data_IF_309638572336
#
_entry.id   IF_309638572336
#
_cell.length_a   1.000
_cell.length_b   1.000
_cell.length_c   1.000
_cell.angle_alpha   90.00
_cell.angle_beta   90.00
_cell.angle_gamma   90.00
#
_symmetry.space_group_name_H-M   'P 1'
#
loop_
_entity.id
_entity.type
_entity.pdbx_description
1 polymer ?
#
# COMPACT_ATOMS: atom_id res chain seq x y z
N UNK A 1 -5.51 -7.88 18.69
CA UNK A 1 -6.57 -6.93 18.18
C UNK A 1 -7.68 -6.86 18.47
N UNK A 2 -7.99 -5.54 18.82
CA UNK A 2 -10.15 -5.44 19.28
C UNK A 2 -10.70 -4.90 17.82
N UNK A 3 -9.96 -4.07 17.07
CA UNK A 3 -10.71 -3.86 16.00
C UNK A 3 -10.11 -3.73 14.38
N UNK A 4 -8.92 -3.51 14.26
CA UNK A 4 -8.24 -3.86 13.24
C UNK A 4 -7.72 -5.71 13.00
N UNK A 5 -8.84 -6.02 13.76
CA UNK A 5 -8.53 -7.85 12.95
C UNK A 5 -8.22 -8.40 11.56
N UNK A 6 -7.67 -9.82 11.50
CA UNK A 6 -8.25 -10.74 9.72
C UNK A 6 -9.35 -10.55 9.22
N UNK A 7 -10.64 -10.14 9.97
CA UNK A 7 -11.96 -10.35 9.53
C UNK A 7 -12.39 -9.22 8.85
N UNK A 8 -11.70 -8.03 9.91
CA UNK A 8 -11.94 -6.17 9.79
C UNK A 8 -11.31 -6.10 7.88
N UNK A 9 -10.14 -6.73 7.69
CA UNK A 9 -8.89 -6.37 7.19
C UNK A 9 -9.28 -7.57 5.88
N UNK A 10 -9.97 -8.75 5.26
CA UNK A 10 -11.02 -9.32 4.28
C UNK A 10 -12.32 -8.94 4.52
N UNK A 11 -12.56 -8.17 5.37
CA UNK A 11 -14.11 -6.99 4.87
C UNK A 11 -13.73 -5.87 4.08
N UNK A 12 -12.60 -5.19 4.44
CA UNK A 12 -12.03 -4.45 3.44
C UNK A 12 -11.59 -4.82 2.29
N UNK A 13 -11.06 -5.76 1.85
CA UNK A 13 -10.90 -6.32 0.24
C UNK A 13 -12.17 -6.70 -0.29
N UNK A 14 -13.44 -6.61 0.53
CA UNK A 14 -14.63 -7.07 -0.07
C UNK A 14 -15.79 -5.70 -0.42
N UNK A 15 -15.21 -4.65 -0.27
CA UNK A 15 -15.87 -3.24 -0.17
C UNK A 15 -16.69 -2.84 -1.24
N UNK A 16 -15.54 -3.05 -2.62
CA UNK A 16 -16.42 -3.23 -3.69
C UNK A 16 -15.44 -4.15 -4.57
N UNK A 17 -16.20 -5.02 -5.15
CA UNK A 17 -16.79 -6.30 -5.94
C UNK A 17 -16.71 -5.98 -7.36
N UNK A 18 -16.89 -4.65 -7.30
CA UNK A 18 -17.39 -4.27 -9.42
C UNK A 18 -16.41 -2.82 -9.38
N UNK A 19 -15.56 -2.56 -8.98
CA UNK A 19 -14.27 -1.81 -8.98
C UNK A 19 -13.93 -2.20 -10.79
N UNK A 20 -14.30 -0.94 -11.32
CA UNK A 20 -13.55 -0.86 -12.79
C UNK A 20 -14.28 -2.43 -13.84
N UNK A 21 -15.72 -2.81 -13.29
CA UNK A 21 -16.53 -3.60 -13.98
C UNK A 21 -17.59 -2.88 -14.05
N UNK A 22 -18.39 -3.50 -15.12
CA UNK A 22 -19.49 -3.10 -16.71
C UNK A 22 -20.45 -3.87 -16.37
N UNK A 23 -21.67 -3.31 -16.33
CA UNK A 23 -22.93 -4.61 -16.39
C UNK A 23 -22.97 -4.69 -17.47
N UNK A 24 -23.12 -6.31 -17.82
CA UNK A 24 -23.55 -6.20 -19.62
C UNK A 24 -24.78 -7.05 -19.44
N UNK A 25 -25.31 -7.58 -20.34
CA UNK A 25 -26.52 -8.65 -20.34
C UNK A 25 -26.32 -10.17 -19.78
N UNK A 26 -27.80 -10.50 -19.21
CA UNK A 26 -27.18 -11.58 -18.76
C UNK A 26 -27.45 -12.73 -20.38
N UNK A 27 -26.61 -13.57 -20.26
CA UNK A 27 -26.66 -14.60 -21.23
C UNK A 27 -25.15 -15.48 -21.20
N UNK A 28 -25.59 -16.47 -22.10
CA UNK A 28 -23.83 -17.44 -23.05
C UNK A 28 -23.72 -15.92 -23.93
N UNK A 29 -22.21 -16.13 -23.75
CA UNK A 29 -21.62 -15.61 -25.03
C UNK A 29 -20.68 -16.51 -25.49
N UNK A 30 -20.74 -16.93 -27.20
CA UNK A 30 -19.91 -17.30 -27.97
C UNK A 30 -18.23 -16.32 -28.11
N UNK A 31 -17.61 -17.46 -28.68
CA UNK A 31 -16.39 -16.75 -28.99
C UNK A 31 -16.28 -15.83 -29.84
N UNK A 32 -17.09 -15.87 -31.14
CA UNK A 32 -17.16 -14.69 -31.77
C UNK A 32 -17.43 -13.35 -31.10
N UNK A 33 -18.84 -13.51 -29.77
CA UNK A 33 -19.27 -12.24 -28.89
C UNK A 33 -17.91 -11.82 -28.11
N UNK A 34 -17.11 -12.78 -27.38
CA UNK A 34 -16.11 -12.56 -27.01
C UNK A 34 -14.89 -11.79 -27.33
N UNK A 35 -14.95 -12.12 -28.83
CA UNK A 35 -13.85 -11.98 -29.58
C UNK A 35 -14.48 -10.32 -29.83
N UNK A 36 -15.73 -10.20 -30.19
CA UNK A 36 -16.26 -8.87 -30.63
C UNK A 36 -15.88 -7.57 -29.13
N UNK A 37 -16.41 -8.09 -28.06
CA UNK A 37 -15.97 -7.50 -27.05
C UNK A 37 -14.36 -7.10 -26.72
N UNK A 38 -13.80 -7.88 -26.98
CA UNK A 38 -12.02 -8.22 -26.94
C UNK A 38 -11.40 -6.48 -27.55
N UNK A 39 -11.97 -6.92 -28.92
CA UNK A 39 -11.45 -5.96 -30.05
C UNK A 39 -12.19 -4.11 -29.86
N UNK A 40 -13.42 -4.37 -28.91
CA UNK A 40 -13.93 -3.01 -28.90
C UNK A 40 -13.40 -2.36 -27.65
N UNK A 41 -12.88 -3.21 -26.52
CA UNK A 41 -12.45 -2.89 -25.61
C UNK A 41 -10.32 -2.43 -25.66
N UNK A 42 -9.99 -3.31 -26.43
CA UNK A 42 -8.56 -2.49 -26.82
C UNK A 42 -8.83 -1.22 -27.90
N UNK A 43 -9.66 -1.14 -29.05
CA UNK A 43 -9.78 -0.07 -29.56
C UNK A 43 -10.21 1.20 -28.58
N UNK A 44 -10.76 0.90 -27.53
CA UNK A 44 -11.43 2.28 -26.57
C UNK A 44 -10.05 2.11 -25.49
N UNK A 45 -9.26 1.54 -25.57
CA UNK A 45 -8.04 1.25 -24.79
C UNK A 45 -6.82 2.57 -25.53
N UNK A 46 -6.54 1.94 -26.74
CA UNK A 46 -5.46 2.59 -27.90
C UNK A 46 -5.94 3.96 -27.76
N UNK A 47 -7.22 4.16 -28.24
CA UNK A 47 -7.93 5.36 -28.24
C UNK A 47 -7.97 6.49 -27.08
N UNK A 48 -7.88 6.03 -25.69
CA UNK A 48 -7.75 6.83 -25.04
C UNK A 48 -6.06 7.42 -24.10
N UNK A 49 -5.01 6.38 -24.21
CA UNK A 49 -3.82 6.16 -23.77
C UNK A 49 -3.40 7.19 -25.31
N UNK A 50 -3.98 7.29 -26.44
CA UNK A 50 -3.27 7.99 -27.70
C UNK A 50 -4.05 9.59 -26.91
N UNK A 51 -5.12 9.95 -26.68
CA UNK A 51 -5.78 11.13 -26.15
C UNK A 51 -4.39 11.70 -24.95
N UNK A 52 -4.61 10.64 -23.79
CA UNK A 52 -3.80 11.21 -22.84
C UNK A 52 -2.51 11.50 -22.90
N UNK A 53 -1.70 10.77 -24.26
CA UNK A 53 -0.82 11.03 -24.64
C UNK A 53 -0.48 12.40 -25.96
N UNK A 54 -1.81 12.90 -26.23
CA UNK A 54 -1.57 13.95 -27.49
C UNK A 54 -2.12 15.48 -26.42
N UNK A 55 -2.68 15.19 -24.79
CA UNK A 55 -2.97 16.42 -24.15
C UNK A 55 -1.50 16.86 -23.66
N UNK A 56 -1.94 18.67 -24.09
CA UNK A 56 -0.72 18.80 -23.73
C UNK A 56 -0.22 19.12 -22.06
N UNK A 57 1.06 19.45 -21.76
CA UNK A 57 1.23 19.54 -20.05
C UNK A 57 0.48 20.55 -19.54
N UNK A 58 -1.07 20.15 -18.47
CA UNK A 58 -1.16 21.17 -18.02
C UNK A 58 -0.67 21.46 -15.99
N UNK A 59 -0.80 22.57 -15.73
CA UNK A 59 -0.11 23.06 -14.77
C UNK A 59 -1.46 23.98 -13.98
N UNK A 60 -1.31 23.43 -12.27
CA UNK A 60 -2.22 24.39 -11.10
C UNK A 60 -1.40 25.47 -11.17
N UNK A 61 -2.38 26.24 -11.75
CA UNK A 61 -1.79 27.86 -10.86
C UNK A 61 -1.84 28.11 -9.49
N UNK A 62 -0.46 27.90 -8.90
CA UNK A 62 -0.75 28.03 -7.82
C UNK A 62 -0.09 29.38 -7.29
N UNK A 63 -1.13 30.57 -6.56
CA UNK A 63 -0.51 31.69 -5.38
C UNK A 63 0.31 31.42 -4.70
N UNK A 64 1.28 31.61 -5.52
CA UNK A 64 2.61 31.57 -4.78
C UNK A 64 2.99 32.88 -3.27
N UNK A 65 2.19 34.08 -3.61
CA UNK A 65 2.89 34.86 -3.40
C UNK A 65 1.83 35.41 -2.14
N UNK A 66 0.68 34.33 -1.77
CA UNK A 66 0.15 33.82 -0.70
C UNK A 66 0.24 32.70 -0.07
N UNK A 67 1.13 31.90 -0.43
CA UNK A 67 1.53 31.12 -0.03
C UNK A 67 3.06 30.80 1.20
N UNK A 68 2.84 30.19 2.01
CA UNK A 68 4.21 30.04 3.10
C UNK A 68 5.34 29.44 2.70
N UNK A 69 6.64 29.93 2.83
CA UNK A 69 7.67 29.47 2.19
C UNK A 69 8.24 28.32 3.17
N UNK A 70 7.51 28.03 3.83
CA UNK A 70 7.78 26.59 4.82
C UNK A 70 6.82 25.30 4.45
N UNK A 71 5.89 25.76 3.22
CA UNK A 71 5.06 24.74 3.32
C UNK A 71 5.63 23.88 1.65
N UNK A 72 6.76 24.52 1.37
CA UNK A 72 7.29 24.43 0.06
C UNK A 72 8.87 24.00 0.60
N UNK A 73 8.64 22.42 0.32
CA UNK A 73 9.94 21.53 0.36
C UNK A 73 10.17 20.69 -0.85
N UNK A 74 10.90 20.98 -1.40
CA UNK A 74 11.75 20.17 -2.80
C UNK A 74 13.06 18.99 -2.62
N UNK A 75 13.35 17.74 -3.32
CA UNK A 75 14.21 17.17 -3.20
C UNK A 75 15.26 17.57 -4.31
N UNK A 76 16.43 18.10 -4.13
CA UNK A 76 17.88 18.45 -4.89
C UNK A 76 18.33 17.34 -5.79
N UNK A 77 18.56 17.88 -6.82
CA UNK A 77 19.00 16.13 -7.81
C UNK A 77 19.90 15.39 -6.82
N UNK A 78 20.62 15.63 -5.71
CA UNK A 78 21.10 14.55 -4.60
C UNK A 78 19.95 13.74 -3.68
N UNK A 79 19.35 14.27 -3.97
CA UNK A 79 17.71 13.70 -3.12
C UNK A 79 17.94 14.09 -1.70
N UNK A 80 18.61 15.24 -1.35
CA UNK A 80 18.61 15.89 -0.27
C UNK A 80 16.87 16.85 0.21
N UNK A 81 16.38 16.98 1.17
CA UNK A 81 15.20 17.88 0.99
C UNK A 81 15.81 19.44 1.14
N UNK A 82 14.94 19.73 0.35
CA UNK A 82 15.82 21.71 0.46
C UNK A 82 14.55 22.84 0.64
N UNK A 83 14.52 23.54 1.12
CA UNK A 83 13.60 24.16 1.20
C UNK A 83 13.93 25.78 0.37
N UNK A 84 12.97 26.76 -0.30
CA UNK A 84 13.52 27.40 -1.24
C UNK A 84 13.86 28.92 -0.01
N UNK A 85 14.75 29.75 -0.71
CA UNK A 85 14.68 30.35 0.12
C UNK A 85 14.12 32.23 -0.60
N UNK A 86 13.36 31.79 -1.09
CA UNK A 86 12.74 33.18 -1.75
C UNK A 86 11.32 32.91 -2.82
N UNK A 87 10.72 32.99 -2.58
CA UNK A 87 9.33 33.32 -3.48
C UNK A 87 9.56 33.16 -5.03
N UNK A 88 10.63 34.07 -4.77
CA UNK A 88 11.78 34.12 -6.73
C UNK A 88 12.29 32.96 -7.07
N UNK A 89 12.80 32.19 -6.20
CA UNK A 89 13.40 31.08 -6.20
C UNK A 89 11.95 29.63 -6.65
N UNK A 90 11.04 30.02 -6.02
CA UNK A 90 9.79 28.94 -6.43
C UNK A 90 9.29 29.16 -7.56
N UNK A 91 9.35 30.51 -8.32
CA UNK A 91 8.89 31.01 -9.88
C UNK A 91 9.96 30.68 -10.68
N UNK A 92 11.11 30.55 -10.14
CA UNK A 92 11.63 30.45 -11.48
C UNK A 92 12.10 28.85 -11.57
N UNK A 93 11.81 28.28 -10.50
CA UNK A 93 11.82 26.35 -10.51
C UNK A 93 10.62 25.92 -11.38
N UNK A 94 9.33 26.26 -10.93
CA UNK A 94 8.02 26.16 -11.37
C UNK A 94 8.23 26.57 -12.78
N UNK A 95 8.76 27.66 -13.13
CA UNK A 95 9.00 28.02 -14.66
C UNK A 95 9.62 27.10 -15.70
N UNK A 96 11.18 26.70 -15.02
CA UNK A 96 11.86 25.70 -15.47
C UNK A 96 10.91 24.28 -15.66
N UNK A 97 10.39 23.44 -14.54
CA UNK A 97 9.62 22.55 -14.67
C UNK A 97 8.71 22.63 -15.60
N UNK A 98 7.87 23.81 -15.89
CA UNK A 98 6.90 24.27 -17.26
C UNK A 98 7.74 23.84 -18.62
N UNK A 99 8.90 24.65 -18.52
CA UNK A 99 9.72 24.77 -20.04
C UNK A 99 10.16 23.31 -20.29
N UNK A 100 10.92 22.06 -19.38
CA UNK A 100 11.23 20.89 -19.48
C UNK A 100 10.07 20.17 -20.25
N UNK A 101 8.77 20.11 -18.83
CA UNK A 101 7.40 19.36 -19.44
C UNK A 101 7.35 19.58 -20.67
N UNK A 102 7.32 21.26 -21.18
CA UNK A 102 6.78 21.68 -22.53
C UNK A 102 8.27 21.35 -23.78
N UNK A 103 9.35 20.91 -24.11
CA UNK A 103 10.44 20.55 -24.08
C UNK A 103 10.09 19.22 -24.76
N UNK A 104 9.83 18.21 -23.42
CA UNK A 104 9.58 16.66 -23.28
C UNK A 104 7.93 16.43 -24.41
N UNK A 105 7.35 17.14 -24.01
CA UNK A 105 5.76 17.29 -24.94
C UNK A 105 6.51 17.49 -26.13
N UNK A 106 7.16 18.47 -27.12
CA UNK A 106 7.33 18.59 -27.94
C UNK A 106 8.18 17.43 -28.80
N UNK A 107 9.27 17.38 -28.13
CA UNK A 107 10.37 16.03 -28.82
C UNK A 107 10.13 14.86 -28.50
N UNK A 108 8.52 14.23 -27.89
CA UNK A 108 8.86 12.76 -27.48
C UNK A 108 8.32 12.43 -29.25
N UNK A 109 8.49 10.99 -29.52
CA UNK A 109 8.51 10.36 -31.07
C UNK A 109 6.88 10.20 -31.02
N UNK A 110 6.30 9.67 -32.49
CA UNK A 110 4.38 9.59 -32.70
C UNK A 110 4.42 8.92 -31.47
N UNK A 111 2.50 8.32 -31.19
CA UNK A 111 2.48 7.64 -30.35
C UNK A 111 2.17 6.24 -31.09
N UNK A 112 2.58 4.72 -30.05
CA UNK A 112 2.64 3.76 -30.66
C UNK A 112 2.00 3.61 -29.83
N UNK A 113 0.59 2.46 -30.50
CA UNK A 113 -0.08 1.99 -30.16
C UNK A 113 0.24 0.69 -29.84
N UNK A 114 1.15 -0.21 -30.17
CA UNK A 114 1.87 -1.44 -29.93
C UNK A 114 2.55 -1.75 -28.35
N UNK A 115 2.50 -0.93 -27.80
CA UNK A 115 2.76 -0.89 -26.37
C UNK A 115 1.64 -0.95 -25.17
N UNK A 116 0.66 -0.64 -26.13
CA UNK A 116 -0.75 -0.45 -25.29
C UNK A 116 -1.38 -1.81 -25.76
N UNK A 117 -1.42 -2.27 -27.01
CA UNK A 117 -2.12 -3.73 -27.49
C UNK A 117 -1.25 -4.52 -26.30
N UNK A 118 0.20 -4.42 -26.18
CA UNK A 118 0.84 -5.38 -25.48
C UNK A 118 0.42 -5.20 -23.86
N UNK A 119 0.58 -4.33 -23.42
CA UNK A 119 -0.01 -3.98 -21.75
C UNK A 119 -1.55 -4.68 -22.01
N UNK A 120 -2.73 -4.34 -22.64
CA UNK A 120 -4.05 -4.87 -22.60
C UNK A 120 -4.17 -6.65 -22.80
N UNK A 121 -3.24 -7.18 -23.36
CA UNK A 121 -3.10 -8.21 -24.05
C UNK A 121 -2.21 -8.93 -22.80
N UNK A 122 -1.71 -8.26 -21.98
CA UNK A 122 -0.83 -9.03 -20.68
C UNK A 122 -1.67 -9.00 -19.62
N UNK A 123 -2.96 -8.08 -19.40
CA UNK A 123 -3.60 -7.74 -18.25
C UNK A 123 -5.40 -8.48 -18.84
N UNK A 124 -5.34 -9.09 -19.89
CA UNK A 124 -5.90 -10.02 -20.57
C UNK A 124 -6.31 -11.64 -19.67
N UNK A 125 -4.78 -11.63 -20.47
CA UNK A 125 -4.60 -12.87 -19.83
C UNK A 125 -4.10 -13.02 -18.28
N UNK A 126 -3.92 -12.41 -17.55
CA UNK A 126 -3.70 -12.38 -16.02
C UNK A 126 -5.13 -12.15 -15.45
N UNK A 127 -5.83 -11.65 -16.27
CA UNK A 127 -7.43 -11.30 -15.91
C UNK A 127 -8.05 -12.68 -16.14
N UNK A 128 -7.61 -13.45 -16.84
CA UNK A 128 -8.33 -15.23 -17.25
C UNK A 128 -7.78 -16.00 -16.13
N UNK A 129 -6.57 -15.63 -15.78
CA UNK A 129 -6.39 -16.38 -14.43
C UNK A 129 -6.51 -16.16 -13.26
N UNK A 130 -6.16 -15.02 -12.80
CA UNK A 130 -6.92 -14.36 -11.56
C UNK A 130 -8.00 -13.66 -11.24
N UNK A 131 -8.70 -13.16 -12.56
CA UNK A 131 -9.41 -12.26 -12.40
C UNK A 131 -11.08 -12.91 -11.73
N UNK A 132 -11.11 -14.22 -11.43
CA UNK A 132 -12.24 -14.55 -10.78
C UNK A 132 -12.25 -14.72 -8.94
N UNK A 133 -10.81 -14.49 -8.70
CA UNK A 133 -10.18 -14.71 -7.39
C UNK A 133 -10.71 -13.76 -6.28
N UNK A 134 -10.78 -12.43 -6.97
CA UNK A 134 -11.95 -11.44 -5.90
C UNK A 134 -12.78 -11.60 -6.01
N UNK A 135 -13.78 -12.32 -6.47
CA UNK A 135 -15.31 -12.37 -6.01
C UNK A 135 -15.70 -13.61 -5.17
N UNK A 136 -16.78 -13.60 -4.45
CA UNK A 136 -17.50 -14.73 -3.60
C UNK A 136 -17.57 -16.08 -4.19
N UNK A 137 -17.57 -17.30 -3.93
CA UNK A 137 -17.49 -18.28 -4.26
C UNK A 137 -18.92 -18.48 -5.25
N UNK A 138 -20.02 -17.72 -4.53
CA UNK A 138 -21.35 -18.07 -5.44
C UNK A 138 -20.93 -16.88 -6.88
N UNK A 139 -20.37 -15.97 -6.84
CA UNK A 139 -20.39 -15.64 -8.03
C UNK A 139 -18.98 -16.12 -9.39
N UNK A 140 -18.41 -16.52 -8.21
CA UNK A 140 -16.85 -17.12 -9.22
C UNK A 140 -17.53 -18.65 -10.01
N UNK A 141 -18.80 -19.19 -9.54
CA UNK A 141 -19.50 -20.68 -9.84
C UNK A 141 -20.31 -19.91 -11.38
N UNK A 142 -20.88 -18.41 -11.61
CA UNK A 142 -21.61 -17.97 -12.42
C UNK A 142 -21.08 -17.24 -13.25
N UNK A 143 -19.60 -16.86 -13.33
CA UNK A 143 -19.11 -15.76 -14.19
C UNK A 143 -18.02 -16.45 -15.38
N UNK A 144 -18.37 -16.69 -15.99
CA UNK A 144 -17.10 -16.49 -17.32
C UNK A 144 -15.82 -15.60 -17.12
N UNK A 145 -14.36 -16.59 -16.63
CA UNK A 145 -13.66 -15.73 -16.37
C UNK A 145 -12.97 -15.01 -17.95
N UNK A 146 -13.63 -14.89 -19.23
CA UNK A 146 -13.23 -13.96 -20.47
C UNK A 146 -14.04 -12.42 -20.21
N UNK A 147 -15.15 -12.71 -19.75
CA UNK A 147 -15.96 -11.67 -19.25
C UNK A 147 -15.33 -10.75 -18.28
N UNK A 148 -14.86 -11.30 -17.71
CA UNK A 148 -14.47 -10.90 -16.34
C UNK A 148 -13.00 -10.16 -16.61
N UNK A 149 -12.68 -10.65 -17.29
CA UNK A 149 -10.70 -10.48 -17.97
C UNK A 149 -11.05 -9.37 -18.77
N UNK A 150 -12.28 -8.98 -19.36
CA UNK A 150 -12.79 -7.90 -20.08
C UNK A 150 -13.01 -6.76 -19.39
N UNK A 151 -13.48 -6.82 -17.95
CA UNK A 151 -13.82 -5.89 -17.03
C UNK A 151 -15.06 -6.02 -17.21
N UNK A 152 -16.01 -7.21 -17.51
CA UNK A 152 -17.24 -7.06 -17.37
C UNK A 152 -18.11 -8.39 -16.59
N UNK A 153 -19.47 -7.57 -16.17
CA UNK A 153 -20.23 -8.66 -15.37
C UNK A 153 -21.70 -8.80 -16.06
N UNK A 154 -22.41 -10.29 -15.91
CA UNK A 154 -24.07 -10.23 -16.11
C UNK A 154 -24.54 -8.93 -15.02
N UNK A 155 -25.61 -8.89 -15.27
CA UNK A 155 -26.27 -7.92 -15.06
C UNK A 155 -26.71 -8.30 -13.45
N UNK A 156 -27.66 -9.35 -13.32
CA UNK A 156 -27.96 -10.04 -12.35
C UNK A 156 -26.89 -10.20 -10.90
N UNK A 157 -25.53 -10.76 -11.89
CA UNK A 157 -24.13 -10.90 -11.09
C UNK A 157 -23.69 -9.62 -10.45
N UNK A 158 -24.03 -8.54 -11.59
CA UNK A 158 -23.19 -7.15 -11.13
C UNK A 158 -24.05 -6.36 -9.40
N UNK A 159 -25.48 -6.79 -10.06
CA UNK A 159 -26.51 -5.66 -8.87
C UNK A 159 -26.82 -6.68 -7.68
N UNK A 160 -26.00 -8.56 -7.71
CA UNK A 160 -25.92 -8.52 -6.07
C UNK A 160 -24.83 -8.55 -5.63
N UNK A 161 -23.49 -8.55 -6.38
CA UNK A 161 -22.33 -7.43 -5.66
C UNK A 161 -22.55 -6.55 -5.29
N UNK A 162 -22.96 -5.57 -5.83
CA UNK A 162 -23.27 -4.16 -5.90
C UNK A 162 -23.34 -4.20 -4.38
N UNK A 163 -25.13 -5.23 -4.30
CA UNK A 163 -25.97 -5.09 -2.61
C UNK A 163 -24.79 -5.85 -1.77
N UNK A 164 -24.20 -6.43 -2.34
CA UNK A 164 -22.83 -6.81 -1.12
C UNK A 164 -22.15 -6.31 -0.45
N UNK A 165 -21.42 -5.56 -1.86
CA UNK A 165 -20.39 -4.45 -1.21
C UNK A 165 -21.20 -3.21 -1.11
N UNK A 166 -22.59 -3.21 -0.55
CA UNK A 166 -23.11 -1.88 0.42
C UNK A 166 -22.73 -2.32 1.32
N UNK A 167 -23.33 -3.61 1.85
CA UNK A 167 -23.69 -4.50 2.94
C UNK A 167 -22.31 -3.94 3.63
N UNK A 168 -21.49 -5.05 3.17
CA UNK A 168 -19.63 -4.80 3.41
C UNK A 168 -19.11 -3.16 3.72
N UNK A 169 -19.72 -2.38 2.99
CA UNK A 169 -19.01 -1.13 3.18
C UNK A 169 -19.51 -0.32 5.00
N UNK A 170 -21.07 -0.42 4.71
CA UNK A 170 -21.65 -0.69 5.94
C UNK A 170 -21.11 -0.92 7.51
N UNK A 171 -21.00 -2.09 7.27
CA UNK A 171 -20.07 -2.79 8.26
C UNK A 171 -18.93 -2.46 8.75
N UNK A 172 -17.89 -1.98 7.71
CA UNK A 172 -16.87 -1.92 7.80
C UNK A 172 -16.65 -0.51 8.13
N UNK A 173 -17.71 0.90 7.96
CA UNK A 173 -17.71 1.76 8.33
C UNK A 173 -18.09 2.07 9.73
N UNK A 174 -19.05 0.87 10.24
CA UNK A 174 -19.60 1.14 11.27
C UNK A 174 -18.01 0.65 12.76
N UNK A 175 -17.30 -0.56 12.33
CA UNK A 175 -16.18 -1.12 12.63
C UNK A 175 -15.35 0.11 12.81
N UNK A 176 -14.84 0.17 11.80
CA UNK A 176 -13.89 1.41 11.86
C UNK A 176 -13.94 2.77 12.77
N UNK A 177 -15.35 3.18 12.71
CA UNK A 177 -15.94 4.51 13.62
C UNK A 177 -15.89 4.20 15.00
N UNK A 178 -16.42 2.53 15.04
CA UNK A 178 -15.88 2.38 16.46
C UNK A 178 -14.74 2.31 16.99
N UNK A 179 -13.48 1.57 16.23
CA UNK A 179 -12.25 1.87 16.41
C UNK A 179 -11.74 2.89 16.89
N UNK A 180 -11.91 4.07 16.02
CA UNK A 180 -11.20 5.47 15.72
C UNK A 180 -11.71 5.96 17.06
N UNK A 181 -12.68 5.50 17.78
CA UNK A 181 -13.07 6.39 18.85
C UNK A 181 -12.57 5.59 20.16
N UNK A 182 -12.39 4.66 20.06
CA UNK A 182 -11.82 4.02 21.13
C UNK A 182 -9.80 4.27 20.79
N UNK A 183 -9.36 3.91 20.16
CA UNK A 183 -7.77 3.94 20.13
C UNK A 183 -7.88 5.27 19.96
N UNK A 184 -8.66 6.68 19.73
CA UNK A 184 -8.26 7.85 20.30
C UNK A 184 -8.32 8.56 22.03
N UNK A 185 -9.00 7.67 22.54
CA UNK A 185 -9.26 7.71 23.96
C UNK A 185 -7.79 6.92 24.55
N UNK A 186 -7.69 6.27 23.94
CA UNK A 186 -6.17 5.40 24.45
C UNK A 186 -4.99 6.09 23.90
N UNK A 187 -4.77 6.55 22.73
CA UNK A 187 -4.04 7.37 22.23
C UNK A 187 -3.39 8.39 23.56
N UNK A 188 -4.30 9.07 24.44
CA UNK A 188 -4.54 10.10 25.27
C UNK A 188 -3.41 9.30 26.61
N UNK A 189 -3.59 8.29 26.14
CA UNK A 189 -3.13 8.06 27.70
C UNK A 189 -1.64 7.41 27.73
N UNK A 190 -0.78 7.41 26.16
CA UNK A 190 0.24 7.30 25.47
C UNK A 190 0.81 8.02 24.87
N UNK A 191 2.41 7.77 25.77
CA UNK A 191 3.32 9.19 25.22
C UNK A 191 3.04 9.13 23.63
N UNK A 192 3.25 10.55 22.82
CA UNK A 192 2.70 10.39 21.46
C UNK A 192 3.82 10.01 20.77
N UNK A 193 5.06 10.25 20.98
CA UNK A 193 6.45 9.97 20.59
C UNK A 193 5.98 8.37 20.27
N UNK A 194 5.83 7.74 21.01
CA UNK A 194 5.08 6.34 20.70
C UNK A 194 4.71 5.93 19.32
N UNK A 195 2.94 6.82 19.16
CA UNK A 195 2.64 6.46 18.02
C UNK A 195 3.12 6.86 17.06
N UNK A 196 3.60 8.37 16.97
CA UNK A 196 4.93 8.69 15.59
C UNK A 196 5.12 8.09 15.15
N UNK A 197 6.31 7.17 16.08
CA UNK A 197 7.34 6.06 15.31
C UNK A 197 6.74 5.30 14.34
N UNK A 198 5.43 4.81 14.26
CA UNK A 198 4.58 4.35 13.70
C UNK A 198 3.99 4.98 12.42
N UNK A 199 4.10 5.98 12.52
CA UNK A 199 3.11 6.87 11.28
C UNK A 199 4.22 6.74 10.15
N UNK A 200 3.43 6.41 9.46
CA UNK A 200 4.19 5.73 7.63
C UNK A 200 4.53 4.79 7.49
N UNK A 201 4.27 3.29 8.70
CA UNK A 201 4.89 2.05 8.54
C UNK A 201 3.77 1.17 7.78
N UNK A 202 2.68 1.83 7.35
CA UNK A 202 1.69 0.97 6.45
C UNK A 202 2.56 0.88 4.98
N UNK A 203 2.56 -0.48 4.77
CA UNK A 203 2.90 -1.37 3.83
C UNK A 203 4.80 -1.56 3.85
N UNK A 204 4.95 -0.51 4.85
CA UNK A 204 6.74 -1.46 5.53
C UNK A 204 6.93 -2.92 5.57
N UNK A 205 8.26 -3.50 4.79
CA UNK A 205 8.51 -4.78 5.16
C UNK A 205 9.10 -4.65 6.49
N UNK A 206 8.41 -5.69 7.19
CA UNK A 206 9.11 -6.17 8.74
C UNK A 206 10.60 -7.21 8.04
N UNK A 207 11.86 -7.09 8.46
CA UNK A 207 13.21 -7.85 7.83
C UNK A 207 13.45 -8.99 8.94
N UNK A 208 13.35 -8.44 9.99
CA UNK A 208 13.53 -9.52 11.00
C UNK A 208 13.28 -8.79 13.07
N UNK A 209 12.92 -9.68 13.38
CA UNK A 209 12.48 -9.81 15.11
C UNK A 209 13.54 -10.69 15.55
N UNK A 210 14.13 -9.70 16.76
CA UNK A 210 15.21 -10.35 17.22
C UNK A 210 15.01 -9.95 18.71
N UNK A 211 15.01 -11.05 19.81
CA UNK A 211 14.93 -11.04 20.84
C UNK A 211 16.68 -10.76 21.65
N UNK A 212 16.84 -9.59 22.15
CA UNK A 212 18.32 -9.45 22.94
C UNK A 212 18.24 -8.76 24.30
N UNK A 213 18.50 -9.27 25.48
CA UNK A 213 18.53 -8.51 26.72
C UNK A 213 17.35 -8.11 27.46
N UNK A 214 15.99 -9.14 26.98
CA UNK A 214 14.74 -9.12 27.11
C UNK A 214 14.00 -7.90 26.58
N UNK A 215 15.07 -6.70 25.73
CA UNK A 215 14.21 -5.87 24.81
C UNK A 215 13.75 -7.41 23.45
N UNK A 216 12.70 -6.57 22.29
CA UNK A 216 12.43 -7.16 21.12
C UNK A 216 12.78 -5.70 20.48
N UNK A 217 14.08 -6.42 19.13
CA UNK A 217 13.94 -5.44 18.38
C UNK A 217 13.53 -5.60 16.86
N UNK A 218 12.91 -4.67 16.23
CA UNK A 218 12.10 -5.12 15.15
C UNK A 218 12.98 -4.12 13.96
N UNK A 219 13.43 -4.85 12.75
CA UNK A 219 14.10 -3.92 11.49
C UNK A 219 12.82 -4.18 10.55
N UNK A 220 12.80 -3.10 10.14
CA UNK A 220 12.06 -2.38 9.20
C UNK A 220 12.29 -1.43 8.06
N UNK A 221 12.12 -1.96 6.59
CA UNK A 221 12.15 -0.87 5.42
C UNK A 221 11.22 -0.48 4.85
N UNK A 222 11.14 0.85 5.40
CA UNK A 222 10.20 1.95 4.57
C UNK A 222 9.64 1.86 3.11
N UNK A 223 9.02 1.64 2.94
CA UNK A 223 8.25 1.24 1.19
C UNK A 223 8.11 2.89 1.27
N UNK A 224 9.13 3.36 0.90
CA UNK A 224 8.52 5.25 0.59
C UNK A 224 9.12 5.48 -0.80
N UNK A 225 8.11 5.57 -1.74
CA UNK A 225 8.34 5.96 -3.07
C UNK A 225 9.21 7.26 -3.29
N UNK A 226 9.19 8.08 -2.43
CA UNK A 226 10.27 8.80 -2.23
C UNK A 226 11.73 8.92 -2.10
N UNK A 227 11.82 7.99 -1.94
CA UNK A 227 13.67 7.90 -1.62
C UNK A 227 13.54 6.51 -2.47
N UNK A 228 14.31 6.89 -3.97
CA UNK A 228 14.82 5.96 -5.08
C UNK A 228 16.40 5.74 -4.67
N UNK A 229 16.99 6.07 -4.00
CA UNK A 229 18.45 5.59 -3.82
C UNK A 229 18.61 5.03 -2.82
N UNK A 230 17.92 5.50 -1.42
CA UNK A 230 18.40 4.80 -0.59
C UNK A 230 17.13 4.91 0.62
N UNK A 231 16.94 3.23 0.58
CA UNK A 231 15.36 2.71 1.29
C UNK A 231 15.86 2.86 2.96
N UNK A 232 15.43 3.93 3.32
CA UNK A 232 15.36 3.98 5.03
C UNK A 232 15.08 2.82 6.08
N UNK A 233 16.29 2.36 6.44
CA UNK A 233 16.07 1.40 7.43
C UNK A 233 16.13 1.81 9.22
N UNK A 234 14.95 1.32 9.38
CA UNK A 234 14.33 1.50 10.59
C UNK A 234 14.38 0.75 11.67
N UNK A 235 15.14 1.14 13.09
CA UNK A 235 14.92 -0.32 14.02
C UNK A 235 14.45 0.42 15.13
N UNK A 236 13.48 -0.52 15.42
CA UNK A 236 12.33 -0.32 16.50
C UNK A 236 12.55 -1.23 17.46
N UNK A 237 12.33 -0.77 18.89
CA UNK A 237 13.18 -1.30 20.14
C UNK A 237 11.62 -1.45 21.18
N UNK A 238 11.35 -2.28 21.44
CA UNK A 238 10.57 -2.51 22.64
C UNK A 238 11.19 -2.95 23.93
N UNK A 239 11.51 -1.90 24.52
CA UNK A 239 12.16 -1.98 26.00
C UNK A 239 11.42 -3.33 27.11
N UNK A 240 12.07 -4.05 27.54
CA UNK A 240 11.10 -5.08 28.70
C UNK A 240 10.21 -6.07 27.95
N UNK A 241 10.48 -6.29 26.70
CA UNK A 241 9.33 -6.80 25.99
C UNK A 241 8.81 -8.31 26.45
N UNK A 242 7.93 -8.51 26.18
CA UNK A 242 7.08 -9.52 26.65
C UNK A 242 6.48 -10.13 25.37
N UNK A 243 6.66 -10.76 24.72
CA UNK A 243 6.27 -11.27 23.18
C UNK A 243 4.69 -12.16 23.84
N UNK A 244 3.76 -11.47 23.42
CA UNK A 244 2.15 -12.12 24.31
C UNK A 244 1.49 -13.39 22.54
N UNK A 245 1.91 -12.73 21.50
CA UNK A 245 1.24 -13.56 20.55
C UNK A 245 1.99 -13.19 19.40
N UNK A 246 2.68 -14.35 18.02
CA UNK A 246 3.63 -14.52 17.39
C UNK A 246 3.06 -14.94 16.19
N UNK A 247 2.00 -15.47 16.06
CA UNK A 247 1.21 -16.63 14.72
C UNK A 247 2.56 -17.30 14.01
N UNK A 248 3.23 -17.84 14.74
CA UNK A 248 3.85 -18.58 13.96
C UNK A 248 4.89 -17.56 13.21
N UNK A 249 5.42 -16.27 13.81
CA UNK A 249 6.22 -15.18 12.85
C UNK A 249 7.47 -16.24 13.60
N UNK A 250 9.17 -16.07 13.16
CA UNK A 250 10.31 -16.46 13.63
C UNK A 250 10.66 -15.32 14.28
N UNK A 251 10.96 -15.36 15.86
CA UNK A 251 11.25 -14.20 16.63
C UNK A 251 12.93 -15.41 17.03
N UNK A 252 14.11 -13.99 16.27
CA UNK A 252 15.18 -15.04 16.72
C UNK A 252 15.77 -14.57 18.20
N UNK A 253 16.49 -15.27 18.75
CA UNK A 253 16.79 -15.31 20.10
C UNK A 253 18.47 -15.34 19.85
N UNK A 254 19.22 -13.75 19.62
CA UNK A 254 20.59 -13.57 19.83
C UNK A 254 21.30 -14.15 21.32
N UNK A 255 20.12 -14.29 22.19
CA UNK A 255 21.60 -14.97 23.44
C UNK A 255 21.82 -16.43 23.31
N UNK A 256 21.39 -17.43 22.27
CA UNK A 256 21.94 -18.76 21.43
C UNK A 256 22.77 -18.59 20.75
N UNK A 257 23.23 -17.42 19.94
CA UNK A 257 24.09 -17.50 19.25
C UNK A 257 25.60 -17.15 19.20
N UNK A 258 26.14 -17.39 20.45
CA UNK A 258 27.57 -17.32 20.63
C UNK A 258 28.42 -18.54 20.07
N UNK A 259 28.62 -19.02 18.89
CA UNK A 259 28.92 -18.94 17.49
C UNK A 259 29.40 -18.24 16.62
N UNK A 260 30.63 -17.65 16.26
CA UNK A 260 31.34 -16.87 15.20
C UNK A 260 30.77 -17.78 13.94
N UNK A 261 30.26 -17.23 13.50
CA UNK A 261 29.81 -17.86 11.95
C UNK A 261 28.73 -17.10 10.97
N UNK A 262 28.87 -16.32 10.04
CA UNK A 262 28.06 -16.08 8.80
C UNK A 262 27.34 -14.97 8.51
N UNK A 263 28.36 -14.16 8.28
CA UNK A 263 27.65 -12.96 7.63
C UNK A 263 27.01 -13.09 6.35
N UNK A 264 26.27 -13.98 6.41
CA UNK A 264 26.02 -14.63 5.14
C UNK A 264 24.07 -14.91 5.49
N UNK A 265 23.22 -14.17 6.31
CA UNK A 265 22.06 -14.18 6.48
C UNK A 265 21.33 -13.56 5.24
N UNK A 266 21.44 -14.46 4.26
CA UNK A 266 20.58 -14.88 2.97
C UNK A 266 19.40 -14.20 3.62
N UNK A 267 18.59 -13.21 3.56
CA UNK A 267 17.38 -12.75 3.34
C UNK A 267 16.70 -13.40 3.25
N UNK A 268 15.92 -14.08 3.78
CA UNK A 268 14.94 -15.28 3.82
C UNK A 268 13.55 -14.93 3.48
N UNK A 269 13.34 -15.61 2.37
CA UNK A 269 12.35 -14.88 1.66
C UNK A 269 10.55 -14.70 2.29
N UNK A 270 10.69 -14.47 3.58
CA UNK A 270 9.42 -14.57 4.60
C UNK A 270 9.59 -13.25 5.26
N UNK A 271 10.04 -12.32 4.18
CA UNK A 271 9.70 -10.83 4.64
C UNK A 271 7.93 -10.92 5.06
N UNK A 272 7.41 -9.86 6.12
CA UNK A 272 6.34 -9.57 6.72
C UNK A 272 5.93 -8.31 6.40
N UNK A 273 5.17 -7.94 6.08
CA UNK A 273 4.27 -6.70 5.62
C UNK A 273 3.61 -5.65 6.61
N UNK A 274 3.84 -4.61 7.25
CA UNK A 274 3.32 -3.69 7.96
C UNK A 274 1.69 -3.40 7.26
N UNK A 275 0.95 -3.56 8.20
CA UNK A 275 -0.57 -3.52 7.53
C UNK A 275 -1.13 -2.15 8.74
N UNK A 276 -1.74 -2.94 10.35
CA UNK A 276 -2.11 -2.07 10.80
C UNK A 276 -1.72 -2.26 12.40
N UNK A 277 -1.89 -1.17 13.14
CA UNK A 277 -1.87 -1.29 14.51
C UNK A 277 -2.32 -0.78 15.46
N UNK A 278 -2.64 -1.30 16.53
CA UNK A 278 -3.42 -0.36 17.70
C UNK A 278 -2.55 -0.68 19.10
N UNK A 279 -2.68 0.35 19.64
CA UNK A 279 -1.79 0.77 21.13
C UNK A 279 -2.52 0.37 21.91
N UNK A 280 -2.48 -0.01 23.33
CA UNK A 280 -2.98 -0.06 24.27
C UNK A 280 -2.28 0.65 25.40
N UNK A 281 -2.28 1.21 26.55
CA UNK A 281 -1.21 1.62 28.30
C UNK A 281 -1.90 0.61 28.92
N UNK A 282 -1.04 -0.26 29.65
CA UNK A 282 -1.47 -0.89 30.38
C UNK A 282 -0.75 -0.56 31.82
N UNK A 283 -0.44 -1.15 33.03
CA UNK A 283 0.45 -1.24 33.87
C UNK A 283 1.83 -0.89 33.96
N UNK A 284 2.53 -0.28 34.24
CA UNK A 284 3.63 -0.51 34.00
C UNK A 284 4.68 -0.45 32.15
N UNK A 285 3.78 0.52 31.36
CA UNK A 285 4.17 0.44 29.69
C UNK A 285 2.83 0.23 28.85
N UNK A 286 3.33 -0.30 27.58
CA UNK A 286 2.65 -0.28 26.61
C UNK A 286 2.87 -1.63 25.77
N UNK A 287 1.13 -2.33 25.33
CA UNK A 287 0.80 -3.61 24.46
C UNK A 287 0.60 -2.83 23.41
N UNK A 288 1.08 -3.19 22.85
CA UNK A 288 1.26 -2.96 21.05
C UNK A 288 0.54 -3.82 20.07
N UNK A 289 -0.43 -4.40 19.18
CA UNK A 289 -0.52 -5.15 18.29
C UNK A 289 -0.37 -4.88 17.17
N UNK A 290 0.06 -6.23 16.55
CA UNK A 290 0.36 -5.60 15.26
C UNK A 290 -0.39 -6.61 14.11
N UNK A 291 -1.25 -6.00 12.80
CA UNK A 291 -1.67 -7.16 11.46
C UNK A 291 -0.36 -6.57 10.93
N UNK A 292 -0.18 -8.19 10.50
CA UNK A 292 1.08 -8.48 9.21
C UNK A 292 0.46 -9.24 8.14
N UNK A 293 0.95 -8.91 7.49
CA UNK A 293 0.74 -9.96 6.43
C UNK A 293 2.65 -10.71 5.45
N UNK A 294 2.82 -12.20 5.69
CA UNK A 294 3.46 -12.84 5.18
C UNK A 294 2.50 -13.47 3.98
N UNK A 295 2.74 -15.07 3.82
CA UNK A 295 1.84 -16.41 3.15
C UNK A 295 0.35 -15.26 3.49
N UNK A 296 0.14 -15.61 4.58
CA UNK A 296 -0.89 -15.34 5.48
C UNK A 296 -1.26 -14.16 6.54
N UNK A 297 -2.19 -13.99 6.69
CA UNK A 297 -2.47 -12.38 7.73
C UNK A 297 -1.69 -13.18 9.15
N UNK A 298 -1.10 -12.63 9.61
CA UNK A 298 -0.41 -12.85 11.08
C UNK A 298 -0.49 -11.90 12.44
N UNK A 299 -0.90 -12.08 13.69
CA UNK A 299 -0.80 -11.32 14.81
C UNK A 299 0.80 -10.95 14.95
N UNK A 300 1.28 -10.02 15.83
CA UNK A 300 2.33 -10.08 16.42
C UNK A 300 1.57 -8.81 18.18
N UNK A 301 1.53 -9.57 19.29
CA UNK A 301 1.07 -8.73 19.61
C UNK A 301 2.45 -8.51 21.41
N UNK A 302 2.74 -7.46 21.74
CA UNK A 302 3.94 -7.34 22.27
C UNK A 302 3.68 -6.24 23.29
N UNK A 303 3.85 -6.81 24.96
CA UNK A 303 3.91 -5.81 26.06
C UNK A 303 5.38 -5.41 26.20
N UNK A 304 5.38 -4.17 26.67
CA UNK A 304 6.62 -3.39 26.60
C UNK A 304 7.06 -2.16 27.78
N UNK A 305 7.77 -2.23 28.68
CA UNK A 305 7.88 -0.84 29.48
C UNK A 305 7.48 0.57 28.75
N UNK A 306 8.49 0.07 27.26
CA UNK A 306 8.83 1.53 26.29
C UNK A 306 8.92 1.47 25.17
N UNK A 307 8.86 2.15 23.78
CA UNK A 307 9.25 1.62 22.79
C UNK A 307 9.80 3.05 22.28
N UNK A 308 10.83 2.92 21.50
CA UNK A 308 12.09 3.62 20.75
C UNK A 308 12.53 3.27 19.33
N UNK A 309 12.62 4.04 18.41
CA UNK A 309 12.94 4.01 17.23
C UNK A 309 14.37 4.59 16.82
N UNK A 310 15.09 4.27 16.23
CA UNK A 310 16.88 4.68 15.77
C UNK A 310 16.55 4.34 14.14
N UNK A 311 16.13 5.63 13.32
CA UNK A 311 16.47 6.07 11.74
C UNK A 311 17.70 6.03 11.67
N UNK A 312 18.05 4.97 9.97
CA UNK A 312 19.02 5.03 9.69
C UNK A 312 20.18 4.11 10.01
N UNK A 313 20.14 3.20 10.59
CA UNK A 313 20.56 2.15 10.95
C UNK A 313 21.50 1.21 9.76
N UNK A 314 22.63 1.76 9.68
CA UNK A 314 23.25 0.57 8.95
C UNK A 314 23.37 -0.95 9.11
N UNK A 315 22.99 -1.41 7.78
CA UNK A 315 22.58 -3.13 7.88
C UNK A 315 23.75 -3.84 8.16
N UNK A 316 25.01 -3.47 8.92
CA UNK A 316 25.72 -3.56 9.07
C UNK A 316 26.03 -4.25 10.69
N UNK A 317 25.25 -4.25 11.78
CA UNK A 317 25.22 -4.86 12.83
C UNK A 317 24.23 -5.49 12.93
#
# INVERSE_FOLDING_TARGET
MKFYTKEWYELMQKLDYCICMRPIADGEYSDDDIKKLYDKRLKAEVARDKRDYDEPPSFIDFDIDAADLDEFAFFNETGTLCKPSSKAEIKEMIAAEKAAAWAEYESRPPFDPSETEQRFRQAYDAGLEYGLMRFPEWARNALDSRLVALGYLPRTVYDRLKEESRRNKKQFEQITRAARKALDKESEKIPARITEIFAGFHDASILRLNKRDGDLEMCVRLNCACFEDETPYVRVVFKNAHVLESDGLVVDDCAKSSGAGSADATFADDMSVYLYDEFYAVDGGVEAHFLLCADDLKYLTVRCADIVCERNVDDAE
#
